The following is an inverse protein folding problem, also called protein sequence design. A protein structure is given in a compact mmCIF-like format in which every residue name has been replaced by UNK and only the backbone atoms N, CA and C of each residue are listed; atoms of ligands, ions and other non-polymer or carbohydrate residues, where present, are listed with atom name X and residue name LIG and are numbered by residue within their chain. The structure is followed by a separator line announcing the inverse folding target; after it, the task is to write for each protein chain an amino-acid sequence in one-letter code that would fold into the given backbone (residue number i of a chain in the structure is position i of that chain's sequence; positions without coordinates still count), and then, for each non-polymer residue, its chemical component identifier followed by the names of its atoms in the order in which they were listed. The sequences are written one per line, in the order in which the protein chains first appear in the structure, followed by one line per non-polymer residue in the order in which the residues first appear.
data_IF_151230424905
#
_entry.id   IF_151230424905
#
_cell.length_a   1.000
_cell.length_b   1.000
_cell.length_c   1.000
_cell.angle_alpha   90.00
_cell.angle_beta   90.00
_cell.angle_gamma   90.00
#
_symmetry.space_group_name_H-M   'P 1'
#
loop_
_entity.id
_entity.type
_entity.pdbx_description
1 polymer ?
#
# COMPACT_ATOMS: atom_id res chain seq x y z
N UNK A 1 -1.98 -8.92 1.99
CA UNK A 1 -2.61 -9.21 0.95
C UNK A 1 -3.36 -10.93 1.14
N UNK A 2 -2.03 -11.53 1.17
CA UNK A 2 -1.98 -12.64 1.62
C UNK A 2 -3.44 -13.77 1.98
N UNK A 3 -3.80 -13.06 3.64
CA UNK A 3 -5.40 -13.43 4.09
C UNK A 3 -6.12 -13.27 3.05
N UNK A 4 -6.17 -12.09 1.90
CA UNK A 4 -7.41 -12.61 0.87
C UNK A 4 -7.50 -13.61 0.44
N UNK A 5 -6.43 -14.46 0.01
CA UNK A 5 -6.89 -15.40 -0.77
C UNK A 5 -6.41 -16.66 -0.28
N UNK A 6 -5.60 -16.66 1.06
CA UNK A 6 -6.01 -17.52 2.24
C UNK A 6 -7.30 -17.59 2.99
N UNK A 7 -8.03 -18.50 2.52
CA UNK A 7 -9.27 -18.12 3.01
C UNK A 7 -9.92 -19.13 4.15
N UNK A 8 -8.97 -20.54 3.93
CA UNK A 8 -8.87 -21.62 4.88
C UNK A 8 -8.26 -21.18 6.07
N UNK A 9 -7.25 -20.32 6.01
CA UNK A 9 -6.23 -20.41 6.93
C UNK A 9 -5.18 -21.14 6.82
N UNK A 10 -4.73 -21.66 6.32
CA UNK A 10 -3.67 -22.77 6.24
C UNK A 10 -2.43 -22.44 6.11
N UNK A 11 -2.11 -20.79 5.65
CA UNK A 11 -1.08 -20.43 4.98
C UNK A 11 -0.21 -20.63 3.95
N UNK A 12 -1.52 -21.33 2.85
CA UNK A 12 -0.56 -21.75 1.99
C UNK A 12 -2.35 -21.00 0.81
N UNK A 13 -1.96 -21.07 -0.51
CA UNK A 13 -2.91 -20.19 -0.99
C UNK A 13 -2.91 -21.57 -2.12
N UNK A 14 -3.90 -21.90 -2.15
CA UNK A 14 -4.07 -22.95 -3.42
C UNK A 14 -5.24 -22.23 -4.54
N UNK A 15 -5.02 -23.24 -5.96
CA UNK A 15 -5.28 -22.66 -7.29
C UNK A 15 -7.07 -22.61 -7.21
N UNK A 16 -7.76 -23.24 -6.29
CA UNK A 16 -9.16 -22.93 -6.14
C UNK A 16 -8.98 -21.22 -5.25
N UNK A 17 -8.58 -21.09 -4.22
CA UNK A 17 -8.27 -19.83 -3.70
C UNK A 17 -7.80 -19.06 -4.28
N UNK A 18 -7.04 -19.14 -5.36
CA UNK A 18 -6.11 -17.92 -6.27
C UNK A 18 -7.30 -17.76 -7.68
N UNK A 19 -7.87 -18.37 -8.16
CA UNK A 19 -8.93 -18.39 -9.17
C UNK A 19 -10.08 -17.86 -8.72
N UNK A 20 -10.46 -18.16 -7.21
CA UNK A 20 -11.90 -17.20 -6.88
C UNK A 20 -11.74 -16.06 -6.68
N UNK A 21 -10.06 -15.54 -6.20
CA UNK A 21 -9.90 -14.38 -5.77
C UNK A 21 -9.40 -13.24 -6.97
N UNK A 22 -9.48 -14.24 -7.53
CA UNK A 22 -8.61 -13.26 -9.30
C UNK A 22 -10.45 -13.15 -10.01
N UNK A 23 -11.26 -13.90 -10.08
CA UNK A 23 -12.64 -13.95 -10.66
C UNK A 23 -13.34 -12.80 -10.40
N UNK A 24 -13.22 -12.58 -9.13
CA UNK A 24 -13.74 -11.23 -8.40
C UNK A 24 -13.37 -9.79 -9.16
N UNK A 25 -11.81 -9.62 -9.83
CA UNK A 25 -11.69 -8.84 -10.96
C UNK A 25 -12.02 -9.22 -11.88
N UNK A 26 -12.78 -10.11 -12.60
CA UNK A 26 -13.45 -9.80 -14.04
C UNK A 26 -14.14 -8.62 -13.71
N UNK A 27 -14.30 -7.99 -15.26
CA UNK A 27 -15.38 -6.89 -15.91
C UNK A 27 -16.58 -7.38 -15.36
N UNK A 28 -16.89 -8.82 -15.33
CA UNK A 28 -18.23 -9.00 -15.24
C UNK A 28 -18.96 -9.25 -13.71
N UNK A 29 -17.95 -9.44 -12.47
CA UNK A 29 -18.41 -9.86 -11.44
C UNK A 29 -18.89 -8.41 -11.03
N UNK A 30 -19.88 -8.44 -10.06
CA UNK A 30 -20.80 -7.58 -10.14
C UNK A 30 -19.90 -6.35 -8.82
N UNK A 31 -20.29 -5.54 -8.87
CA UNK A 31 -20.36 -4.11 -8.09
C UNK A 31 -19.98 -4.66 -6.64
N UNK A 32 -20.50 -5.65 -6.08
CA UNK A 32 -21.04 -5.61 -4.71
C UNK A 32 -20.00 -6.58 -4.16
N UNK A 33 -19.96 -7.14 -4.75
CA UNK A 33 -18.56 -8.67 -4.90
C UNK A 33 -16.50 -7.90 -4.53
N UNK A 34 -16.89 -7.23 -5.87
CA UNK A 34 -15.53 -6.01 -5.89
C UNK A 34 -15.83 -5.13 -4.32
N UNK A 35 -16.55 -4.22 -3.94
CA UNK A 35 -17.16 -3.90 -2.56
C UNK A 35 -16.26 -4.19 -1.60
N UNK A 36 -16.98 -5.59 -1.52
CA UNK A 36 -16.42 -6.49 -0.36
C UNK A 36 -14.98 -6.96 -0.37
N UNK A 37 -14.87 -7.39 -1.36
CA UNK A 37 -13.28 -7.37 -1.33
C UNK A 37 -11.99 -6.40 -1.18
N UNK A 38 -12.58 -5.44 -1.56
CA UNK A 38 -11.59 -4.21 -1.70
C UNK A 38 -11.67 -3.90 -0.28
N UNK A 39 -13.27 -3.40 0.44
CA UNK A 39 -12.92 -3.36 1.45
C UNK A 39 -12.10 -4.47 2.95
N UNK A 40 -11.87 -5.57 2.40
CA UNK A 40 -11.25 -6.65 3.14
C UNK A 40 -9.59 -6.30 2.77
N UNK A 41 -9.62 -5.49 1.14
CA UNK A 41 -7.92 -5.76 1.22
C UNK A 41 -7.39 -4.25 1.75
N UNK A 42 -8.12 -2.86 2.15
CA UNK A 42 -7.99 -2.21 3.03
C UNK A 42 -8.01 -2.10 4.63
N UNK A 43 -9.26 -2.97 5.39
CA UNK A 43 -9.05 -3.46 6.46
C UNK A 43 -7.75 -4.69 7.12
N UNK A 44 -6.54 -4.19 6.82
CA UNK A 44 -5.36 -4.84 7.25
C UNK A 44 -5.58 -5.81 8.52
N UNK A 45 -6.02 -5.39 9.27
CA UNK A 45 -6.14 -5.95 10.80
C UNK A 45 -7.30 -6.46 10.91
N UNK A 46 -8.22 -6.52 10.06
CA UNK A 46 -9.38 -7.34 10.09
C UNK A 46 -10.27 -6.87 11.18
N UNK A 47 -10.40 -5.69 11.29
CA UNK A 47 -11.65 -4.76 12.72
C UNK A 47 -12.94 -4.71 11.84
N UNK A 48 -13.27 -4.80 11.08
CA UNK A 48 -14.30 -4.48 10.25
C UNK A 48 -14.76 -3.37 10.05
N UNK A 49 -13.79 -2.52 9.89
CA UNK A 49 -13.61 -0.74 9.23
C UNK A 49 -11.99 -0.28 9.42
N UNK A 50 -12.02 0.44 8.16
CA UNK A 50 -10.99 1.14 7.70
C UNK A 50 -10.43 2.06 8.67
N UNK A 51 -9.19 1.76 9.35
CA UNK A 51 -8.81 2.94 10.08
C UNK A 51 -7.94 3.56 9.12
N UNK A 52 -7.32 5.09 9.98
CA UNK A 52 -7.04 5.69 9.58
C UNK A 52 -5.34 5.15 9.40
N UNK A 53 -4.60 4.37 10.56
CA UNK A 53 -3.06 3.90 10.40
C UNK A 53 -3.53 2.53 9.58
N UNK A 54 -4.24 2.03 9.32
CA UNK A 54 -4.27 0.86 8.09
C UNK A 54 -3.81 1.85 6.57
N UNK A 55 -4.95 2.84 6.75
CA UNK A 55 -4.29 3.54 5.16
C UNK A 55 -2.86 3.99 4.65
N UNK A 56 -2.45 4.49 6.26
CA UNK A 56 -1.05 4.96 6.36
C UNK A 56 -0.01 3.53 5.40
N UNK A 57 -0.34 2.94 6.05
CA UNK A 57 0.59 1.56 6.14
C UNK A 57 0.11 0.84 4.49
N UNK A 58 -0.55 0.91 3.97
CA UNK A 58 -1.01 0.37 2.81
C UNK A 58 -0.75 1.41 2.01
N UNK A 59 -0.24 2.86 2.02
CA UNK A 59 0.27 4.03 1.18
C UNK A 59 1.69 3.93 1.23
N UNK A 60 1.98 3.16 2.64
CA UNK A 60 3.52 3.00 2.49
C UNK A 60 4.06 2.55 1.63
N UNK A 61 3.18 0.98 2.19
CA UNK A 61 3.65 -0.25 1.60
C UNK A 61 3.79 0.03 -0.22
N UNK A 62 2.61 0.76 -0.76
CA UNK A 62 2.35 1.31 -2.25
C UNK A 62 3.66 1.70 -2.66
N UNK A 63 3.83 2.41 -1.87
CA UNK A 63 5.28 3.47 -2.40
C UNK A 63 6.90 3.17 -2.16
N UNK A 64 6.84 1.70 -1.21
CA UNK A 64 7.93 1.47 -0.95
C UNK A 64 8.00 0.46 -2.01
N UNK A 65 6.66 -0.27 -2.60
CA UNK A 65 7.05 -1.35 -4.00
C UNK A 65 7.15 -0.83 -5.23
N UNK A 66 6.67 0.51 -5.20
CA UNK A 66 6.71 1.54 -6.57
C UNK A 66 8.33 1.85 -6.50
N UNK A 67 9.65 1.86 -5.68
CA UNK A 67 10.78 2.61 -6.29
C UNK A 67 10.09 3.40 -5.13
N UNK A 68 9.04 4.55 -5.28
CA UNK A 68 8.65 5.81 -4.90
C UNK A 68 9.28 6.34 -3.58
N UNK A 69 9.28 5.63 -2.32
CA UNK A 69 10.03 6.04 -1.05
C UNK A 69 11.52 6.58 -1.47
N UNK A 70 12.31 5.91 -2.20
CA UNK A 70 13.61 6.42 -2.75
C UNK A 70 13.78 7.79 -3.72
N UNK A 71 12.40 7.58 -4.43
CA UNK A 71 12.46 9.01 -4.80
C UNK A 71 11.84 10.32 -4.06
N UNK A 72 11.04 10.09 -3.21
CA UNK A 72 10.87 10.62 -1.95
C UNK A 72 12.16 11.10 -1.07
N UNK A 73 12.65 10.16 -0.73
CA UNK A 73 14.02 10.51 0.00
C UNK A 73 15.25 11.14 -0.53
N UNK A 74 15.29 10.79 -1.87
CA UNK A 74 16.22 11.27 -2.94
C UNK A 74 15.92 13.13 -2.99
N UNK A 75 14.65 13.35 -3.15
CA UNK A 75 13.94 14.50 -3.12
C UNK A 75 14.03 15.36 -1.92
N UNK A 76 13.73 14.90 -1.14
CA UNK A 76 13.91 15.41 0.61
C UNK A 76 15.66 15.86 0.43
N UNK A 77 16.20 14.69 0.73
CA UNK A 77 17.74 14.61 0.74
C UNK A 77 18.11 15.75 -0.11
N UNK A 78 17.93 15.97 -1.62
CA UNK A 78 18.68 17.15 -2.43
C UNK A 78 18.08 18.67 -1.78
N UNK A 79 17.01 18.82 -1.37
CA UNK A 79 16.25 20.04 -1.02
C UNK A 79 16.76 20.57 0.41
N UNK A 80 16.84 19.17 1.61
CA UNK A 80 17.22 19.73 2.32
C UNK A 80 19.35 20.30 2.32
N UNK A 81 20.00 19.20 1.47
CA UNK A 81 21.12 19.43 0.93
C UNK A 81 21.27 21.39 0.28
N UNK A 82 20.56 21.70 -0.56
CA UNK A 82 20.19 22.72 -0.84
C UNK A 82 19.96 24.11 0.10
N UNK A 83 19.05 23.68 0.69
CA UNK A 83 18.48 24.59 2.04
C UNK A 83 19.80 24.92 2.65
N UNK A 84 20.95 23.50 3.37
CA UNK A 84 21.79 23.38 4.08
C UNK A 84 22.77 24.14 3.21
N UNK A 85 23.47 24.11 2.13
CA UNK A 85 24.20 25.19 1.43
C UNK A 85 23.75 26.46 1.36
N UNK A 86 22.58 26.74 1.27
CA UNK A 86 21.94 27.92 1.01
C UNK A 86 22.46 28.96 2.14
N UNK A 87 22.22 28.21 3.51
CA UNK A 87 21.87 28.97 4.73
C UNK A 87 22.85 29.01 5.18
N UNK A 88 24.53 28.09 5.12
CA UNK A 88 26.36 27.99 5.10
C UNK A 88 25.95 29.22 4.12
N UNK A 89 25.87 29.75 2.72
CA UNK A 89 26.39 30.57 2.53
C UNK A 89 25.93 32.11 2.65
N UNK A 90 24.68 32.23 3.54
CA UNK A 90 24.39 33.30 3.96
C UNK A 90 24.96 33.61 5.13
N UNK A 91 25.27 32.55 6.16
CA UNK A 91 26.19 32.91 7.41
C UNK A 91 27.40 33.23 7.46
N UNK A 92 28.49 32.87 6.34
CA UNK A 92 30.04 33.09 5.67
C UNK A 92 30.10 34.23 5.25
N UNK A 93 28.70 35.51 5.37
CA UNK A 93 29.38 36.90 4.76
C UNK A 93 28.10 38.14 6.11
#
# INVERSE_FOLDING_TARGET
MFNLFDSNKDGLIDVEEFIRTLSIFHPDASQAEKIVVAFKLYDIWQTGSIRHKEVKELVFGLLYESELILTIDIITCNLLRILSLSYSIYTLN
#
